data_IF_713723738947
#
_entry.id   IF_713723738947
#
_cell.length_a   1.000
_cell.length_b   1.000
_cell.length_c   1.000
_cell.angle_alpha   90.00
_cell.angle_beta   90.00
_cell.angle_gamma   90.00
#
_symmetry.space_group_name_H-M   'P 1'
#
loop_
_entity.id
_entity.type
_entity.pdbx_description
1 polymer ?
#
# COMPACT_ATOMS: atom_id res chain seq x y z
N UNK A 1 -14.69 14.65 -2.70
CA UNK A 1 -14.55 13.41 -2.05
C UNK A 1 -15.53 12.90 -3.69
N UNK A 2 -16.45 13.06 -4.06
CA UNK A 2 -17.24 12.74 -5.01
C UNK A 2 -16.98 12.70 -6.51
N UNK A 3 -16.72 14.22 -6.35
CA UNK A 3 -15.65 14.58 -8.11
C UNK A 3 -14.53 13.24 -7.91
N UNK A 4 -13.80 13.20 -6.92
CA UNK A 4 -12.73 12.22 -7.61
C UNK A 4 -12.36 10.50 -7.91
N UNK A 5 -13.78 10.20 -7.96
CA UNK A 5 -14.01 8.93 -8.04
C UNK A 5 -14.54 9.03 -10.05
N UNK A 6 -14.64 9.59 -10.35
CA UNK A 6 -14.68 9.19 -11.57
C UNK A 6 -13.07 9.68 -12.48
N UNK A 7 -12.59 11.00 -11.92
CA UNK A 7 -11.32 11.18 -12.16
C UNK A 7 -10.31 10.27 -12.37
N UNK A 8 -10.47 9.66 -11.14
CA UNK A 8 -9.39 8.57 -10.63
C UNK A 8 -9.79 7.32 -11.42
N UNK A 9 -11.25 6.80 -11.75
CA UNK A 9 -11.24 5.96 -12.17
C UNK A 9 -10.88 5.98 -14.02
N UNK A 10 -10.75 7.22 -14.77
CA UNK A 10 -10.51 7.61 -15.65
C UNK A 10 -8.60 7.79 -15.71
N UNK A 11 -8.13 8.43 -14.90
CA UNK A 11 -6.63 8.41 -14.87
C UNK A 11 -5.88 7.08 -14.68
N UNK A 12 -6.64 6.24 -13.42
CA UNK A 12 -5.90 4.48 -13.25
C UNK A 12 -6.20 3.61 -14.49
N UNK A 13 -7.35 3.57 -15.41
CA UNK A 13 -8.17 3.09 -16.49
C UNK A 13 -8.43 1.62 -15.52
N UNK A 14 -8.80 1.76 -14.13
CA UNK A 14 -9.31 0.75 -13.33
C UNK A 14 -10.35 0.88 -12.25
N UNK A 15 -11.17 0.19 -12.43
CA UNK A 15 -12.75 0.31 -11.75
C UNK A 15 -12.65 -0.90 -10.48
N UNK A 16 -11.70 -1.25 -10.05
CA UNK A 16 -12.02 -2.33 -9.02
C UNK A 16 -11.77 -1.14 -7.99
N UNK A 17 -12.74 -1.60 -7.19
CA UNK A 17 -12.65 -0.83 -5.45
C UNK A 17 -11.31 -0.46 -4.82
N UNK A 18 -11.05 -1.84 -4.27
CA UNK A 18 -9.72 -1.60 -3.46
C UNK A 18 -8.85 -0.51 -4.11
N UNK A 19 -8.49 -0.51 -5.80
CA UNK A 19 -7.61 0.17 -6.57
C UNK A 19 -7.92 1.68 -6.75
N UNK A 20 -8.80 1.67 -6.47
CA UNK A 20 -9.83 3.27 -6.57
C UNK A 20 -9.70 3.82 -5.39
N UNK A 21 -10.09 2.98 -3.89
CA UNK A 21 -9.54 3.59 -2.78
C UNK A 21 -8.08 3.97 -2.43
N UNK A 22 -7.12 2.97 -2.87
CA UNK A 22 -6.12 3.60 -2.78
C UNK A 22 -5.31 4.64 -3.40
N UNK A 23 -6.08 4.73 -4.89
CA UNK A 23 -5.39 5.64 -5.66
C UNK A 23 -6.06 7.04 -5.58
N UNK A 24 -7.10 7.68 -5.26
CA UNK A 24 -8.01 8.79 -4.50
C UNK A 24 -6.74 9.44 -3.72
N UNK A 25 -6.57 9.00 -2.58
CA UNK A 25 -5.90 9.99 -1.40
C UNK A 25 -4.40 10.39 -2.01
N UNK A 26 -3.53 8.99 -3.19
CA UNK A 26 -2.68 9.22 -3.86
C UNK A 26 -3.06 10.04 -5.04
N UNK A 27 -3.68 10.82 -5.94
CA UNK A 27 -4.55 11.43 -6.55
C UNK A 27 -4.41 12.77 -6.22
N UNK A 28 -4.90 13.09 -4.83
CA UNK A 28 -5.34 14.43 -4.30
C UNK A 28 -3.75 14.88 -3.68
N UNK A 29 -3.24 14.08 -3.14
CA UNK A 29 -1.85 14.49 -2.89
C UNK A 29 -1.13 14.88 -4.06
N UNK A 30 -1.39 14.51 -5.39
CA UNK A 30 0.08 14.64 -6.76
C UNK A 30 -0.69 16.08 -7.21
N UNK A 31 -2.19 15.61 -6.88
CA UNK A 31 -2.83 17.16 -7.25
C UNK A 31 -2.20 18.33 -6.45
N UNK A 32 -2.05 18.27 -5.28
CA UNK A 32 -1.55 19.75 -4.54
C UNK A 32 -0.38 19.26 -4.29
N UNK A 33 0.32 18.44 -4.92
CA UNK A 33 1.88 18.79 -5.11
C UNK A 33 2.03 20.03 -6.49
N UNK A 34 1.58 19.57 -7.21
CA UNK A 34 1.23 19.82 -8.83
C UNK A 34 0.68 21.66 -8.50
N UNK A 35 -0.14 21.92 -7.85
CA UNK A 35 -0.38 23.17 -7.52
C UNK A 35 0.65 23.60 -6.82
N UNK A 36 1.36 23.43 -5.56
CA UNK A 36 2.33 23.53 -4.66
C UNK A 36 3.26 24.00 -5.78
N UNK A 37 3.56 24.02 -7.33
CA UNK A 37 4.60 23.71 -8.34
C UNK A 37 5.43 22.81 -8.50
N UNK A 38 5.57 21.97 -7.45
CA UNK A 38 6.50 20.77 -7.37
C UNK A 38 6.46 19.87 -8.70
N UNK A 39 7.23 19.33 -9.22
CA UNK A 39 7.85 18.16 -10.12
C UNK A 39 7.85 17.12 -9.99
N UNK A 40 8.65 16.86 -8.67
CA UNK A 40 9.07 15.84 -8.40
C UNK A 40 8.31 15.11 -7.13
N UNK A 41 8.07 13.83 -6.69
CA UNK A 41 7.76 13.01 -5.76
C UNK A 41 8.62 11.86 -5.50
N UNK A 42 8.89 11.71 -3.57
CA UNK A 42 9.52 10.64 -3.17
C UNK A 42 8.60 9.79 -2.99
N UNK A 43 8.38 8.36 -3.30
CA UNK A 43 7.56 7.39 -2.34
C UNK A 43 8.14 6.40 -1.59
N UNK A 44 7.34 5.79 -0.65
CA UNK A 44 7.93 4.37 0.06
C UNK A 44 7.94 3.22 -0.36
N UNK A 45 7.58 3.25 -1.69
CA UNK A 45 6.95 1.79 -2.48
C UNK A 45 8.57 1.24 -2.72
N UNK A 46 8.02 -0.13 -2.92
CA UNK A 46 8.85 -1.08 -2.51
C UNK A 46 9.42 -1.23 -1.12
N UNK A 47 9.17 -0.50 0.09
CA UNK A 47 9.83 -1.39 1.57
C UNK A 47 9.06 -2.35 1.86
N UNK A 48 7.74 -2.04 1.77
CA UNK A 48 7.21 -3.28 2.33
C UNK A 48 7.32 -5.03 1.53
N UNK A 49 7.91 -5.13 0.40
CA UNK A 49 8.48 -6.20 -0.54
C UNK A 49 9.92 -6.15 0.23
N UNK A 50 10.72 -5.27 0.29
CA UNK A 50 12.01 -5.66 0.59
C UNK A 50 12.43 -5.61 2.00
N UNK A 51 11.58 -5.13 3.02
CA UNK A 51 11.99 -5.56 4.18
C UNK A 51 10.81 -6.37 4.95
N UNK A 52 9.91 -7.07 4.19
CA UNK A 52 8.97 -7.72 5.21
C UNK A 52 8.14 -6.84 5.37
N UNK A 53 7.38 -5.99 5.32
CA UNK A 53 6.26 -4.95 5.72
C UNK A 53 5.25 -5.60 5.92
N UNK A 54 4.24 -6.81 5.07
CA UNK A 54 3.18 -6.87 5.02
C UNK A 54 3.10 -8.55 5.92
N UNK A 55 1.48 -8.30 6.70
CA UNK A 55 1.59 -9.45 8.08
C UNK A 55 1.52 -10.88 7.10
N UNK A 56 1.39 -11.07 5.90
CA UNK A 56 1.40 -12.76 5.44
C UNK A 56 2.91 -13.20 5.66
N UNK A 57 3.88 -12.41 5.18
CA UNK A 57 5.21 -12.28 4.98
C UNK A 57 5.36 -13.47 6.84
N UNK A 58 5.01 -12.88 7.93
CA UNK A 58 4.56 -13.78 9.18
C UNK A 58 4.33 -15.03 9.48
N UNK A 59 3.07 -15.23 8.55
CA UNK A 59 2.43 -16.36 8.40
C UNK A 59 3.26 -17.53 7.14
N UNK A 60 3.89 -17.02 6.12
CA UNK A 60 4.78 -17.75 5.25
C UNK A 60 6.14 -17.97 6.41
N UNK A 61 6.58 -17.58 7.00
CA UNK A 61 7.41 -17.97 7.99
C UNK A 61 7.23 -18.95 8.57
N UNK A 62 5.71 -18.91 9.37
CA UNK A 62 5.01 -19.88 10.24
C UNK A 62 4.77 -20.99 9.91
N UNK A 63 4.03 -20.81 8.88
CA UNK A 63 3.57 -22.03 7.77
C UNK A 63 4.98 -23.05 7.07
N UNK A 64 5.71 -22.18 6.38
CA UNK A 64 7.15 -22.83 5.47
C UNK A 64 8.09 -22.39 5.90
N UNK A 65 8.62 -21.88 7.04
CA UNK A 65 10.10 -21.52 7.17
C UNK A 65 10.37 -20.01 6.63
N UNK A 66 11.53 -19.66 7.08
CA UNK A 66 12.36 -18.81 6.43
C UNK A 66 12.90 -19.01 5.09
N UNK A 67 13.29 -20.54 4.55
CA UNK A 67 13.92 -20.17 3.29
C UNK A 67 12.66 -20.08 2.70
N UNK A 68 11.45 -20.39 2.62
CA UNK A 68 10.62 -19.88 1.86
C UNK A 68 10.09 -18.55 1.59
N UNK A 69 9.99 -17.30 2.31
CA UNK A 69 9.76 -15.87 2.75
C UNK A 69 10.50 -15.37 1.26
N UNK A 70 12.27 -15.24 1.30
CA UNK A 70 12.36 -14.71 0.08
C UNK A 70 11.89 -15.25 -1.91
N UNK A 71 11.18 -15.99 -1.08
CA UNK A 71 10.69 -16.33 -3.08
C UNK A 71 9.56 -15.49 -3.21
N UNK A 72 9.00 -15.30 -2.00
CA UNK A 72 7.73 -14.81 -1.90
C UNK A 72 7.68 -13.23 -1.92
N UNK A 73 9.03 -13.02 -1.61
CA UNK A 73 9.26 -11.02 -1.20
C UNK A 73 9.77 -10.90 -2.99
N UNK A 74 10.63 -11.86 -3.35
CA UNK A 74 11.34 -11.34 -4.75
C UNK A 74 10.32 -11.56 -5.97
N UNK A 75 8.91 -12.12 -5.54
CA UNK A 75 7.22 -12.39 -6.27
C UNK A 75 6.93 -11.15 -6.11
N UNK A 76 6.73 -11.05 -4.92
CA UNK A 76 6.02 -9.46 -4.71
C UNK A 76 6.74 -8.36 -5.03
N UNK A 77 8.02 -8.16 -5.08
CA UNK A 77 8.95 -7.03 -6.09
C UNK A 77 8.67 -7.12 -7.37
N UNK A 78 8.25 -8.49 -7.93
CA UNK A 78 8.38 -8.33 -9.36
C UNK A 78 7.05 -7.92 -9.94
N UNK A 79 5.83 -8.46 -8.82
CA UNK A 79 4.60 -7.96 -8.99
C UNK A 79 4.21 -6.43 -9.42
N UNK A 80 5.14 -5.57 -8.14
CA UNK A 80 5.29 -4.41 -7.91
C UNK A 80 4.21 -3.31 -9.39
N UNK A 81 4.80 -3.68 -10.25
CA UNK A 81 4.48 -3.14 -11.64
C UNK A 81 3.13 -2.94 -12.11
N UNK A 82 2.51 -4.25 -11.78
CA UNK A 82 0.92 -4.26 -12.00
C UNK A 82 0.07 -3.86 -10.64
N UNK A 83 0.42 -4.06 -8.93
CA UNK A 83 -0.58 -4.02 -8.02
C UNK A 83 -0.21 -2.23 -7.51
N UNK A 84 0.92 -1.77 -7.89
CA UNK A 84 1.08 -0.08 -7.42
C UNK A 84 1.64 1.03 -8.53
N UNK A 85 2.65 0.56 -8.98
CA UNK A 85 3.50 1.24 -9.60
C UNK A 85 2.83 1.67 -10.71
N UNK A 86 2.25 0.98 -11.51
CA UNK A 86 1.26 1.31 -12.61
C UNK A 86 0.76 1.96 -12.24
N UNK A 87 -0.52 2.23 -11.55
CA UNK A 87 -1.33 2.92 -11.05
C UNK A 87 -0.51 4.10 -10.31
N UNK A 88 0.17 4.15 -9.66
CA UNK A 88 0.97 5.53 -9.16
C UNK A 88 1.18 6.36 -10.43
N UNK A 89 2.11 5.52 -11.35
CA UNK A 89 2.79 6.27 -12.74
C UNK A 89 1.59 6.91 -13.26
N UNK A 90 0.39 6.34 -13.37
CA UNK A 90 -0.06 7.15 -14.06
C UNK A 90 -1.01 8.17 -13.93
N UNK A 91 -1.41 8.32 -12.03
CA UNK A 91 -2.16 9.17 -11.34
C UNK A 91 -0.64 10.38 -11.52
N UNK A 92 0.49 10.40 -11.30
CA UNK A 92 1.35 11.39 -11.33
C UNK A 92 1.17 11.81 -12.64
N UNK A 93 1.46 10.92 -13.91
CA UNK A 93 1.49 11.64 -15.00
C UNK A 93 0.57 12.90 -15.47
N UNK A 94 -0.82 11.98 -15.13
CA UNK A 94 -1.99 12.91 -15.23
C UNK A 94 -1.86 14.36 -14.70
N UNK A 95 -1.06 14.73 -13.80
CA UNK A 95 -0.84 15.87 -12.86
C UNK A 95 0.34 16.86 -12.98
N UNK A 96 1.06 15.98 -14.24
CA UNK A 96 3.05 16.56 -14.59
C UNK A 96 3.71 16.89 -13.27
N UNK A 97 3.64 15.67 -12.76
CA UNK A 97 4.75 15.15 -11.65
C UNK A 97 5.57 13.86 -11.81
N UNK A 98 6.80 14.29 -11.38
CA UNK A 98 7.17 12.48 -11.85
C UNK A 98 7.37 11.93 -10.25
N UNK A 99 6.89 10.85 -10.18
CA UNK A 99 7.36 9.24 -9.13
C UNK A 99 8.63 9.27 -8.95
N UNK A 100 9.03 9.57 -8.03
CA UNK A 100 10.91 8.57 -7.76
C UNK A 100 10.27 7.53 -6.84
N UNK A 101 10.68 6.36 -6.90
CA UNK A 101 10.72 4.87 -5.90
C UNK A 101 11.81 5.15 -5.17
N UNK A 102 13.20 5.86 -4.44
CA UNK A 102 13.98 5.17 -3.56
C UNK A 102 14.66 3.51 -3.35
N UNK A 103 13.41 2.88 -2.71
CA UNK A 103 13.89 1.75 -2.30
C UNK A 103 13.79 0.47 -3.42
N UNK A 104 13.16 1.37 -4.70
CA UNK A 104 13.63 0.28 -5.61
C UNK A 104 14.96 0.63 -6.76
N UNK A 105 15.80 1.38 -6.08
CA UNK A 105 16.71 1.57 -6.47
C UNK A 105 17.66 0.28 -6.72
N UNK A 106 18.61 -0.42 -7.75
CA UNK A 106 18.96 -1.61 -8.14
C UNK A 106 20.25 -1.62 -6.64
N UNK A 107 20.78 -0.97 -6.40
CA UNK A 107 21.57 -0.98 -5.26
C UNK A 107 21.25 -1.13 -4.19
N UNK A 108 19.99 -0.24 -3.29
CA UNK A 108 19.27 -0.30 -2.67
C UNK A 108 18.47 -1.70 -2.33
N UNK A 109 17.73 -2.53 -3.46
CA UNK A 109 17.42 -3.72 -3.70
C UNK A 109 18.41 -4.71 -3.02
N UNK A 110 19.63 -4.76 -4.10
CA UNK A 110 20.41 -5.73 -3.70
C UNK A 110 20.78 -5.98 -2.05
N UNK A 111 21.14 -4.51 -1.56
CA UNK A 111 21.32 -4.68 -0.40
C UNK A 111 20.41 -5.27 0.69
N UNK A 112 18.89 -5.12 0.61
CA UNK A 112 17.99 -5.32 1.38
C UNK A 112 17.06 -7.19 1.11
N UNK A 113 17.79 -7.37 -0.11
CA UNK A 113 17.95 -8.61 -0.75
C UNK A 113 18.91 -9.93 0.24
N UNK A 114 19.76 -9.29 0.39
CA UNK A 114 20.85 -9.67 0.87
C UNK A 114 21.19 -9.76 2.35
N UNK A 115 20.17 -9.11 2.69
CA UNK A 115 19.95 -9.09 4.73
C UNK A 115 19.64 -10.52 4.95
N UNK A 116 19.85 -10.96 6.61
CA UNK A 116 18.83 -12.27 6.38
C UNK A 116 17.82 -12.20 7.05
N UNK A 117 16.96 -12.59 6.45
CA UNK A 117 15.42 -12.74 6.17
C UNK A 117 14.90 -12.80 8.32
N UNK A 118 15.95 -13.18 9.10
CA UNK A 118 15.46 -13.30 10.42
C UNK A 118 15.91 -11.88 11.54
N UNK A 119 16.30 -10.79 10.56
CA UNK A 119 16.45 -9.68 11.01
C UNK A 119 15.39 -8.54 10.38
N UNK A 120 14.43 -9.22 9.18
CA UNK A 120 13.17 -8.74 8.88
C UNK A 120 12.29 -9.17 9.80
N UNK A 121 12.05 -10.46 10.22
CA UNK A 121 11.09 -10.65 10.82
C UNK A 121 11.76 -11.97 11.70
N UNK A 122 11.80 -11.62 12.82
CA UNK A 122 12.83 -12.28 14.36
C UNK A 122 11.66 -13.58 15.07
N UNK A 123 10.34 -13.07 14.64
CA UNK A 123 9.42 -14.59 15.35
C UNK A 123 7.97 -14.25 14.29
N UNK A 124 7.52 -15.33 13.89
CA UNK A 124 5.75 -14.98 13.15
C UNK A 124 4.96 -14.35 14.32
N UNK A 125 5.39 -14.27 15.51
CA UNK A 125 5.17 -13.90 16.77
C UNK A 125 4.68 -12.56 16.86
N UNK A 126 6.14 -11.95 16.27
CA UNK A 126 6.48 -10.42 16.21
C UNK A 126 4.90 -9.62 15.63
N UNK A 127 4.71 -8.06 16.51
CA UNK A 127 3.01 -7.48 15.86
C UNK A 127 4.00 -6.82 15.12
N UNK A 128 5.24 -5.90 15.32
CA UNK A 128 5.84 -5.21 14.42
C UNK A 128 6.43 -5.82 12.94
N UNK A 129 5.93 -4.94 11.88
CA UNK A 129 6.88 -5.37 10.87
C UNK A 129 8.03 -4.66 9.94
N UNK A 130 8.83 -4.73 9.47
CA UNK A 130 10.02 -4.20 8.76
C UNK A 130 11.32 -4.11 9.88
N UNK A 131 11.42 -4.95 10.61
CA UNK A 131 12.19 -4.93 11.68
C UNK A 131 13.25 -4.53 11.85
N UNK A 132 14.38 -4.72 10.84
CA UNK A 132 15.52 -3.74 10.39
C UNK A 132 15.63 -2.88 9.87
N UNK A 133 14.86 -2.54 8.84
CA UNK A 133 14.17 -1.43 8.89
C UNK A 133 13.84 -0.18 10.01
N UNK A 134 12.80 -0.43 11.14
CA UNK A 134 12.21 0.39 11.72
C UNK A 134 14.03 0.67 12.82
N UNK A 135 14.52 -0.99 12.91
CA UNK A 135 15.90 -0.57 13.55
C UNK A 135 16.93 0.49 13.29
N UNK A 136 16.95 0.36 11.76
CA UNK A 136 17.55 1.53 10.99
C UNK A 136 16.63 2.93 11.16
N UNK A 137 15.90 3.19 11.40
CA UNK A 137 14.94 4.51 11.25
C UNK A 137 15.31 5.05 12.54
N UNK A 138 15.54 4.26 13.60
CA UNK A 138 16.26 4.12 15.16
C UNK A 138 16.87 5.05 15.54
N UNK A 139 18.54 4.36 14.57
CA UNK A 139 19.18 4.54 14.44
C UNK A 139 19.46 6.04 13.62
N UNK A 140 19.00 6.06 12.44
CA UNK A 140 19.05 7.69 12.35
C UNK A 140 18.33 9.01 12.68
N UNK A 141 17.72 8.53 13.93
CA UNK A 141 16.88 9.94 14.87
C UNK A 141 15.69 9.81 14.34
N UNK A 142 14.88 8.57 13.82
CA UNK A 142 13.76 9.06 13.18
C UNK A 142 12.76 8.68 14.81
N UNK A 143 11.76 10.03 14.87
CA UNK A 143 11.20 10.39 16.56
C UNK A 143 10.49 8.22 16.62
N UNK A 144 10.46 7.93 18.21
CA UNK A 144 10.42 6.53 18.10
C UNK A 144 8.29 6.31 17.98
N UNK A 145 7.54 7.26 17.98
CA UNK A 145 6.41 7.13 17.91
C UNK A 145 5.98 6.89 16.42
N UNK A 146 6.89 7.37 15.42
CA UNK A 146 6.71 7.57 14.08
C UNK A 146 7.67 5.89 13.39
N UNK A 147 9.02 5.68 14.39
CA UNK A 147 9.91 4.31 13.92
C UNK A 147 9.18 2.99 14.86
N UNK A 148 8.08 2.90 15.20
CA UNK A 148 7.35 2.25 16.32
C UNK A 148 5.69 1.61 16.01
N UNK A 149 5.47 3.09 15.06
CA UNK A 149 3.97 3.10 14.48
C UNK A 149 3.46 2.10 14.10
N UNK A 150 2.95 0.82 14.25
CA UNK A 150 2.10 -0.18 13.56
C UNK A 150 1.71 0.28 11.88
N UNK A 151 1.52 -0.37 11.02
CA UNK A 151 1.18 -0.40 9.43
C UNK A 151 -0.20 -0.08 9.59
N UNK A 152 -0.80 1.42 8.67
CA UNK A 152 -2.41 1.22 8.85
C UNK A 152 -2.37 1.95 6.93
N UNK A 153 -3.25 0.87 6.58
CA UNK A 153 -2.94 1.02 5.18
C UNK A 153 -3.60 1.84 4.45
N UNK A 154 -3.02 2.75 3.43
CA UNK A 154 -3.57 3.77 2.83
C UNK A 154 -5.23 4.24 2.69
N UNK A 155 -5.52 3.46 2.37
CA UNK A 155 -7.20 3.95 2.30
C UNK A 155 -7.69 4.15 3.51
N UNK A 156 -7.52 3.46 4.63
CA UNK A 156 -7.91 3.70 6.39
C UNK A 156 -7.15 4.79 6.97
N UNK A 157 -5.73 4.58 6.27
CA UNK A 157 -4.84 5.91 6.87
C UNK A 157 -5.56 7.34 6.68
N UNK A 158 -6.14 7.23 5.34
CA UNK A 158 -6.67 8.85 4.91
C UNK A 158 -8.17 9.01 5.44
N UNK A 159 -9.16 8.05 5.58
CA UNK A 159 -10.08 8.00 6.16
C UNK A 159 -10.68 8.01 4.43
N UNK A 160 -10.44 7.52 3.84
CA UNK A 160 -11.09 7.45 2.30
C UNK A 160 -11.74 6.45 2.41
N UNK A 161 -12.16 5.49 3.00
CA UNK A 161 -12.52 4.06 2.97
C UNK A 161 -13.86 4.47 3.73
N UNK A 162 -14.09 5.22 4.54
CA UNK A 162 -15.50 5.63 5.32
C UNK A 162 -15.95 6.67 4.75
N UNK A 163 -15.07 7.75 3.76
CA UNK A 163 -15.72 8.82 2.89
C UNK A 163 -16.46 8.19 1.74
N UNK A 164 -16.28 7.23 0.79
CA UNK A 164 -16.90 6.22 0.19
C UNK A 164 -18.19 5.58 0.61
N UNK A 165 -17.73 4.86 1.66
CA UNK A 165 -19.17 4.75 2.14
C UNK A 165 -20.37 5.45 2.29
N UNK A 166 -19.97 6.42 2.92
CA UNK A 166 -21.20 7.48 3.03
C UNK A 166 -21.53 8.00 1.96
N UNK A 167 -20.67 8.04 0.69
CA UNK A 167 -21.06 8.48 -0.71
C UNK A 167 -21.99 7.23 -1.00
N UNK A 168 -21.87 6.05 -1.00
CA UNK A 168 -22.05 4.72 -1.55
C UNK A 168 -23.76 5.31 -1.19
N UNK A 169 -23.88 4.99 0.59
CA UNK A 169 -25.31 4.93 1.57
C UNK A 169 -26.36 6.26 0.75
N UNK A 170 -25.50 7.39 0.80
CA UNK A 170 -25.88 8.48 0.29
C UNK A 170 -26.95 8.69 -0.98
N UNK A 171 -26.21 7.80 -2.17
CA UNK A 171 -26.85 7.64 -3.45
C UNK A 171 -27.69 5.96 -3.25
N UNK A 172 -28.34 5.84 -2.11
CA UNK A 172 -28.50 4.45 -1.99
C UNK A 172 -28.37 2.91 -2.22
N UNK A 173 -26.58 3.38 -1.89
CA UNK A 173 -26.28 1.93 -2.36
C UNK A 173 -26.15 1.33 -0.92
N UNK A 174 -26.68 0.39 -0.31
CA UNK A 174 -27.15 -0.12 1.05
C UNK A 174 -26.04 -1.05 0.76
N UNK A 175 -25.97 -2.01 1.71
CA UNK A 175 -24.88 -3.42 2.22
C UNK A 175 -26.03 -4.36 1.57
N UNK A 176 -27.06 -4.60 1.73
CA UNK A 176 -28.55 -5.17 1.14
C UNK A 176 -28.25 -4.84 -0.29
N UNK A 177 -28.54 -3.68 -0.88
CA UNK A 177 -28.60 -3.81 -2.48
C UNK A 177 -27.33 -3.90 -2.73
N UNK A 178 -25.73 -4.00 -2.61
CA UNK A 178 -24.35 -4.66 -2.91
C UNK A 178 -24.82 -6.06 -2.91
N UNK A 179 -25.30 -6.48 -1.56
CA UNK A 179 -25.23 -8.47 -1.89
C UNK A 179 -26.56 -8.46 -2.88
N UNK A 180 -27.60 -8.19 -3.32
CA UNK A 180 -28.20 -8.24 -3.62
C UNK A 180 -28.42 -8.38 -5.33
N UNK A 181 -27.42 -7.30 -5.97
CA UNK A 181 -26.57 -7.58 -7.53
C UNK A 181 -25.73 -7.81 -7.35
N UNK A 182 -25.36 -9.04 -6.35
CA UNK A 182 -23.79 -10.03 -7.05
C UNK A 182 -22.71 -9.15 -7.59
N UNK A 183 -22.45 -7.63 -7.12
CA UNK A 183 -21.76 -7.58 -7.48
C UNK A 183 -20.19 -8.30 -7.22
N UNK A 184 -19.12 -8.72 -7.88
CA UNK A 184 -18.60 -9.94 -7.41
C UNK A 184 -17.27 -9.23 -6.61
N UNK A 185 -17.39 -9.11 -5.22
CA UNK A 185 -16.99 -9.09 -3.80
C UNK A 185 -16.84 -10.91 -3.43
N UNK A 186 -15.64 -10.80 -3.26
CA UNK A 186 -15.20 -12.15 -2.90
C UNK A 186 -15.88 -12.42 -1.08
N UNK A 187 -16.25 -13.32 -1.41
CA UNK A 187 -16.99 -13.29 0.50
C UNK A 187 -16.02 -13.41 1.39
N UNK A 188 -14.37 -13.03 1.47
CA UNK A 188 -13.20 -13.28 2.38
C UNK A 188 -13.10 -11.47 3.53
N UNK A 189 -13.64 -10.46 2.92
CA UNK A 189 -13.88 -8.99 3.50
C UNK A 189 -14.95 -9.63 4.57
N UNK A 190 -16.05 -9.86 4.39
CA UNK A 190 -17.40 -9.62 5.59
C UNK A 190 -17.08 -9.87 6.78
N UNK A 191 -16.26 -10.86 7.61
CA UNK A 191 -15.98 -11.66 8.36
C UNK A 191 -15.46 -10.56 9.37
N UNK A 192 -15.02 -9.08 8.79
CA UNK A 192 -14.25 -8.42 9.97
C UNK A 192 -15.24 -7.11 10.46
N UNK A 193 -17.09 -7.12 10.38
CA UNK A 193 -17.68 -6.10 11.26
C UNK A 193 -18.86 -6.94 12.20
N UNK A 194 -18.37 -7.97 13.25
CA UNK A 194 -18.55 -8.63 13.96
C UNK A 194 -17.23 -8.50 15.49
#
# INVERSE_FOLDING_TARGET
MEKYIPEVIEAIEDSLFGQIEVAIPIYISVEMAHEDGLKVMLTGQGADELFAGYPWYRTIVEKDGYNSLKRYMVGDVLNLYRETLEREDKITMVNAVELRVPYLDPKVIKIAMQIDDKLKIRSPKDELEKLIHMELAKRIRIPADLAERPKKAAQHGSGIHEAILVVAQKNGFTEDLVILIRFPWRKDLLMKLN
#
